data_IF_376548389473
#
_entry.id   IF_376548389473
#
_cell.length_a   1.000
_cell.length_b   1.000
_cell.length_c   1.000
_cell.angle_alpha   90.00
_cell.angle_beta   90.00
_cell.angle_gamma   90.00
#
_symmetry.space_group_name_H-M   'P 1'
#
loop_
_entity.id
_entity.type
_entity.pdbx_description
1 polymer ?
#
# COMPACT_ATOMS: atom_id res chain seq x y z
N UNK A 1 -12.21 3.83 -1.52
CA UNK A 1 -12.53 2.30 -1.32
C UNK A 1 -11.63 1.91 -2.79
N UNK A 2 -10.98 1.03 -2.38
CA UNK A 2 -10.02 0.61 -3.49
C UNK A 2 -10.16 -1.13 -3.70
N UNK A 3 -9.44 -1.80 -4.73
CA UNK A 3 -9.11 -2.85 -5.15
C UNK A 3 -8.11 -3.56 -4.79
N UNK A 4 -6.61 -3.05 -4.96
CA UNK A 4 -5.26 -3.28 -4.42
C UNK A 4 -4.92 -4.14 -5.91
N UNK A 5 -5.47 -3.96 -6.82
CA UNK A 5 -5.42 -3.75 -8.45
C UNK A 5 -4.33 -2.80 -8.89
N UNK A 6 -2.85 -2.55 -8.66
CA UNK A 6 -2.23 -1.90 -9.41
C UNK A 6 -1.51 -2.34 -10.97
N UNK A 7 -2.01 -1.14 -11.55
CA UNK A 7 -1.78 -1.31 -12.39
C UNK A 7 -0.45 0.15 -13.07
N UNK A 8 -0.25 0.87 -12.90
CA UNK A 8 -0.14 2.27 -12.86
C UNK A 8 1.06 2.38 -11.00
N UNK A 9 2.05 3.31 -11.71
CA UNK A 9 2.98 3.13 -10.35
C UNK A 9 3.42 5.15 -10.84
N UNK A 10 3.68 5.69 -9.84
CA UNK A 10 4.10 7.13 -9.76
C UNK A 10 5.46 7.52 -9.43
N UNK A 11 6.34 8.01 -9.57
CA UNK A 11 7.45 8.49 -9.16
C UNK A 11 7.83 10.06 -8.49
N UNK A 12 7.81 9.95 -7.06
CA UNK A 12 8.35 11.28 -6.53
C UNK A 12 8.93 12.41 -7.01
N UNK A 13 9.26 13.43 -7.33
CA UNK A 13 8.96 14.18 -7.86
C UNK A 13 9.15 16.11 -6.70
N UNK A 14 8.75 15.70 -5.33
CA UNK A 14 8.65 17.19 -4.58
C UNK A 14 8.49 16.28 -3.26
N UNK A 15 8.90 16.91 -2.07
CA UNK A 15 8.51 16.78 -1.04
C UNK A 15 9.17 17.95 0.11
N UNK A 16 7.69 18.62 0.10
CA UNK A 16 7.95 19.60 1.14
C UNK A 16 7.12 19.28 2.79
N UNK A 17 8.70 19.54 3.26
CA UNK A 17 8.19 18.92 4.95
C UNK A 17 7.92 19.70 6.01
N UNK A 18 6.78 19.95 6.60
CA UNK A 18 6.42 20.69 7.13
C UNK A 18 6.55 20.15 8.97
N UNK A 19 6.61 20.86 10.06
CA UNK A 19 6.84 19.87 11.44
C UNK A 19 6.26 18.67 12.04
N UNK A 20 4.86 18.56 11.24
CA UNK A 20 3.55 17.75 11.55
C UNK A 20 3.55 17.42 10.40
N UNK A 21 3.80 17.52 8.89
CA UNK A 21 2.85 17.22 7.53
C UNK A 21 3.82 16.74 6.69
N UNK A 22 3.57 16.14 5.41
CA UNK A 22 4.41 16.72 3.83
C UNK A 22 3.56 16.78 3.12
N UNK A 23 3.95 17.60 2.10
CA UNK A 23 3.37 18.11 0.76
C UNK A 23 4.50 17.19 0.00
N UNK A 24 3.00 16.66 -0.65
CA UNK A 24 4.43 15.18 -1.85
C UNK A 24 4.08 15.42 -2.83
N UNK A 25 4.73 16.03 -4.76
CA UNK A 25 4.56 15.72 -5.51
C UNK A 25 4.84 14.31 -6.14
N UNK A 26 3.78 14.12 -7.32
CA UNK A 26 4.44 12.42 -7.89
C UNK A 26 3.85 12.22 -9.35
N UNK A 27 4.27 12.00 -10.21
CA UNK A 27 4.87 12.33 -11.93
C UNK A 27 4.08 10.68 -12.00
N UNK A 28 3.00 11.00 -12.66
CA UNK A 28 2.43 9.62 -13.29
C UNK A 28 2.04 9.93 -14.56
N UNK A 29 1.53 8.17 -15.17
CA UNK A 29 1.23 7.86 -16.17
C UNK A 29 -0.48 8.47 -16.51
N UNK A 30 -1.12 8.37 -15.52
CA UNK A 30 -2.76 8.40 -15.00
C UNK A 30 -2.80 9.74 -15.28
N UNK A 31 -4.21 9.86 -16.51
CA UNK A 31 -4.65 10.59 -16.39
C UNK A 31 -5.26 11.43 -15.31
N UNK A 32 -5.42 12.58 -14.40
CA UNK A 32 -6.17 13.67 -13.73
C UNK A 32 -6.37 14.57 -14.21
N UNK A 33 -7.97 14.86 -13.73
CA UNK A 33 -8.29 16.05 -14.45
C UNK A 33 -9.24 17.07 -13.34
N UNK A 34 -9.69 18.14 -13.66
CA UNK A 34 -9.87 19.15 -12.18
C UNK A 34 -11.17 18.53 -11.67
N UNK A 35 -11.97 17.42 -12.46
CA UNK A 35 -13.37 16.59 -11.89
C UNK A 35 -12.63 15.62 -10.76
N UNK A 36 -11.47 15.20 -10.72
CA UNK A 36 -10.82 14.20 -9.71
C UNK A 36 -10.12 15.16 -8.45
N UNK A 37 -10.49 16.11 -8.59
CA UNK A 37 -10.03 17.10 -7.39
C UNK A 37 -10.68 16.62 -6.30
N UNK A 38 -10.12 16.56 -4.77
CA UNK A 38 -10.72 16.02 -3.65
C UNK A 38 -11.20 14.41 -3.68
N UNK A 39 -11.22 14.23 -5.00
CA UNK A 39 -11.23 12.34 -4.57
C UNK A 39 -9.46 11.88 -3.84
N UNK A 40 -10.29 10.85 -3.42
CA UNK A 40 -9.46 9.62 -2.91
C UNK A 40 -8.59 8.97 -3.63
N UNK A 41 -7.51 8.75 -3.76
CA UNK A 41 -6.23 7.86 -4.75
C UNK A 41 -5.81 6.90 -3.43
N UNK A 42 -5.29 5.64 -3.61
CA UNK A 42 -4.46 5.09 -3.19
C UNK A 42 -3.26 5.56 -3.35
N UNK A 43 -2.01 5.58 -2.32
CA UNK A 43 -1.08 6.17 -2.74
C UNK A 43 -0.32 4.62 -1.38
N UNK A 44 0.70 3.83 -2.44
CA UNK A 44 1.29 2.83 -1.60
C UNK A 44 0.25 2.49 -0.36
N UNK A 45 -1.12 1.71 -0.35
CA UNK A 45 -1.77 1.05 0.36
C UNK A 45 -2.45 2.85 1.28
N UNK A 46 -2.13 4.43 0.78
CA UNK A 46 -2.68 5.16 1.61
C UNK A 46 -3.76 5.93 0.95
N UNK A 47 -4.69 6.29 1.41
CA UNK A 47 -5.82 6.94 0.97
C UNK A 47 -5.56 8.33 1.45
N UNK A 48 -5.23 9.08 -0.26
CA UNK A 48 -5.13 10.36 0.18
C UNK A 48 -5.95 11.10 -0.67
N UNK A 49 -6.07 12.25 -0.31
CA UNK A 49 -7.10 13.42 -1.00
C UNK A 49 -6.13 14.14 -2.23
N UNK A 50 -6.33 14.07 -3.48
CA UNK A 50 -6.02 14.70 -4.71
C UNK A 50 -6.06 16.29 -4.45
N UNK A 51 -5.19 16.83 -4.00
CA UNK A 51 -5.14 18.37 -3.55
C UNK A 51 -5.05 18.95 -5.20
N UNK A 52 -4.08 17.97 -5.74
CA UNK A 52 -3.80 19.10 -6.93
C UNK A 52 -3.54 18.41 -8.63
N UNK A 53 -4.05 18.80 -9.07
CA UNK A 53 -3.15 18.28 -10.78
C UNK A 53 -3.02 18.86 -11.53
N UNK A 54 -1.53 18.96 -12.35
CA UNK A 54 -1.05 19.85 -13.52
C UNK A 54 -0.52 18.48 -14.20
N UNK A 55 -0.88 18.86 -15.47
CA UNK A 55 -0.53 17.93 -16.82
C UNK A 55 -0.34 16.48 -16.00
N UNK A 56 0.74 15.72 -16.01
CA UNK A 56 1.23 14.51 -15.81
C UNK A 56 1.31 14.45 -13.64
N UNK A 57 1.55 15.77 -12.67
CA UNK A 57 2.14 15.65 -11.83
C UNK A 57 0.54 15.31 -11.15
N UNK A 58 0.92 14.98 -9.82
CA UNK A 58 -0.46 15.41 -8.76
C UNK A 58 0.26 15.48 -7.55
N UNK A 59 -0.44 16.12 -6.63
CA UNK A 59 0.02 16.35 -5.12
C UNK A 59 -1.02 15.78 -3.82
N UNK A 60 -0.35 15.89 -2.69
CA UNK A 60 -0.85 15.48 -1.72
C UNK A 60 -0.94 16.09 -0.46
N UNK A 61 -1.36 16.66 0.24
CA UNK A 61 -1.04 16.56 1.95
C UNK A 61 -1.42 15.73 2.67
N UNK A 62 -0.42 14.87 3.28
CA UNK A 62 -0.21 14.05 4.31
C UNK A 62 0.20 14.54 5.73
N UNK A 63 -1.03 14.20 6.69
CA UNK A 63 -1.36 14.64 8.06
C UNK A 63 -0.02 13.88 8.70
N UNK A 64 0.01 14.22 9.96
CA UNK A 64 0.82 13.66 10.91
C UNK A 64 0.34 12.49 11.03
N UNK A 65 -0.89 11.91 11.35
CA UNK A 65 -1.75 10.71 11.67
C UNK A 65 -1.12 9.73 10.70
N UNK A 66 -1.02 9.84 9.15
CA UNK A 66 -0.46 8.93 7.60
C UNK A 66 0.86 9.09 8.38
N UNK A 67 1.42 9.69 8.57
CA UNK A 67 3.12 10.09 8.51
C UNK A 67 3.41 8.48 10.28
N UNK A 68 2.57 8.72 10.88
CA UNK A 68 2.76 7.60 12.05
C UNK A 68 2.60 6.51 11.72
N UNK A 69 1.44 6.42 10.83
CA UNK A 69 1.34 4.60 11.05
C UNK A 69 1.87 4.13 9.39
N UNK A 70 2.46 5.28 8.31
CA UNK A 70 2.68 4.68 7.20
C UNK A 70 4.31 4.81 6.91
N UNK A 71 4.91 4.20 6.27
CA UNK A 71 6.57 4.03 5.59
C UNK A 71 6.42 5.76 5.16
N UNK A 72 5.27 6.70 5.23
CA UNK A 72 5.71 7.62 4.36
C UNK A 72 6.67 9.22 4.99
N UNK A 73 6.80 8.52 6.26
CA UNK A 73 8.23 9.15 7.23
C UNK A 73 9.63 9.02 6.33
N UNK A 74 9.99 8.23 5.78
CA UNK A 74 11.09 7.67 5.26
C UNK A 74 11.04 7.92 3.80
N UNK A 75 10.25 8.41 3.02
CA UNK A 75 9.69 8.91 1.42
C UNK A 75 10.75 9.74 0.84
N UNK A 76 11.54 9.81 -0.18
CA UNK A 76 12.97 10.34 -0.68
C UNK A 76 12.10 10.57 -2.17
N UNK A 77 13.05 11.39 -2.34
CA UNK A 77 12.81 11.83 -4.22
C UNK A 77 12.93 10.52 -5.03
N UNK A 78 12.43 10.60 -6.45
CA UNK A 78 12.70 9.07 -6.91
C UNK A 78 11.76 8.23 -6.34
N UNK A 79 11.55 7.81 -5.34
CA UNK A 79 10.56 6.90 -4.95
C UNK A 79 9.51 6.88 -6.10
N UNK A 80 9.54 5.49 -6.10
CA UNK A 80 8.04 4.52 -6.71
C UNK A 80 7.12 4.20 -5.38
N UNK A 81 6.01 4.76 -5.98
CA UNK A 81 4.68 4.86 -5.76
C UNK A 81 3.37 3.66 -5.95
N UNK A 82 2.77 3.12 -5.66
CA UNK A 82 1.94 2.10 -6.62
C UNK A 82 0.70 2.93 -6.30
N UNK A 83 -0.25 2.93 -7.04
CA UNK A 83 -1.24 4.18 -7.36
C UNK A 83 -2.50 3.85 -7.83
N UNK A 84 -3.48 3.65 -7.41
CA UNK A 84 -4.65 3.29 -7.43
C UNK A 84 -5.89 4.78 -7.58
N UNK A 85 -6.67 4.47 -8.53
CA UNK A 85 -7.81 5.47 -8.51
C UNK A 85 -8.84 4.73 -7.71
N UNK A 86 -9.81 5.39 -6.77
CA UNK A 86 -10.69 4.73 -6.22
C UNK A 86 -11.76 4.35 -7.10
N UNK A 87 -12.75 2.96 -6.30
CA UNK A 87 -13.52 2.10 -7.50
C UNK A 87 -14.75 3.03 -8.13
N UNK A 88 -15.05 2.82 -8.93
CA UNK A 88 -15.97 3.24 -9.72
C UNK A 88 -17.61 2.30 -9.54
N UNK A 89 -18.82 2.86 -8.70
CA UNK A 89 -19.90 1.99 -8.90
C UNK A 89 -19.97 0.99 -10.18
N UNK A 90 -20.90 -0.41 -10.37
CA UNK A 90 -20.00 -1.30 -10.93
C UNK A 90 -18.94 -1.80 -11.35
N UNK A 91 -17.98 -1.45 -10.89
CA UNK A 91 -16.63 -2.29 -11.21
C UNK A 91 -16.35 -3.53 -10.91
N UNK A 92 -15.71 -4.66 -11.35
CA UNK A 92 -15.53 -6.07 -10.90
C UNK A 92 -14.34 -5.64 -9.47
N UNK A 93 -14.36 -6.12 -8.31
CA UNK A 93 -13.83 -6.24 -7.08
C UNK A 93 -12.71 -7.56 -7.59
N UNK A 94 -11.87 -7.32 -8.28
CA UNK A 94 -10.92 -8.28 -8.41
C UNK A 94 -9.92 -9.02 -7.65
N UNK A 95 -9.27 -8.35 -6.34
CA UNK A 95 -8.44 -8.14 -5.12
C UNK A 95 -9.60 -8.47 -3.70
N UNK A 96 -8.85 -7.92 -2.83
CA UNK A 96 -9.81 -7.94 -2.06
C UNK A 96 -10.67 -5.43 -1.55
N UNK A 97 -11.96 -5.56 -0.19
CA UNK A 97 -12.03 -4.55 -0.05
C UNK A 97 -10.47 -3.93 0.63
N UNK A 98 -9.56 -2.89 -0.16
CA UNK A 98 -8.84 -1.88 0.94
C UNK A 98 -9.63 -0.54 1.00
N UNK A 99 -9.15 -0.15 2.16
CA UNK A 99 -9.72 0.93 2.34
C UNK A 99 -8.48 2.32 2.07
N UNK A 100 -7.56 2.18 2.21
CA UNK A 100 -6.17 2.63 2.30
C UNK A 100 -5.77 3.16 3.29
N UNK A 101 -6.31 2.54 4.63
CA UNK A 101 -6.56 2.91 5.83
C UNK A 101 -4.81 2.26 6.35
N UNK A 102 -3.80 2.31 6.80
CA UNK A 102 -3.18 1.67 7.19
C UNK A 102 -3.21 1.33 8.12
N UNK A 103 -2.55 -0.30 8.63
CA UNK A 103 -3.12 -0.03 9.96
C UNK A 103 -2.08 -0.26 10.89
N UNK A 104 -0.64 -0.28 9.91
CA UNK A 104 0.99 -0.55 10.51
C UNK A 104 1.68 -0.77 9.46
N UNK A 105 3.36 -0.85 10.06
CA UNK A 105 4.25 -1.04 8.39
C UNK A 105 5.05 -2.49 9.01
N UNK A 106 5.39 -3.15 8.13
CA UNK A 106 5.90 -4.48 8.36
C UNK A 106 7.35 -3.99 7.39
N UNK A 107 8.24 -4.79 8.21
CA UNK A 107 9.73 -4.94 7.75
C UNK A 107 10.01 -6.13 6.69
N UNK A 108 10.40 -6.01 5.49
CA UNK A 108 11.08 -7.07 5.29
C UNK A 108 11.92 -7.96 5.50
N UNK A 109 11.80 -9.17 5.80
CA UNK A 109 13.06 -10.17 6.87
C UNK A 109 13.73 -11.07 5.96
N UNK A 110 13.38 -11.95 4.54
CA UNK A 110 13.52 -12.52 3.53
C UNK A 110 12.80 -12.37 2.06
N UNK A 111 13.88 -12.18 1.37
CA UNK A 111 13.37 -12.65 -0.10
C UNK A 111 13.80 -13.61 -0.79
N UNK A 112 13.18 -14.95 -1.33
CA UNK A 112 13.58 -15.87 -1.77
C UNK A 112 12.67 -15.70 -3.17
N UNK A 113 13.75 -16.12 -4.02
CA UNK A 113 13.34 -16.38 -5.24
C UNK A 113 13.20 -18.22 -5.61
N UNK A 114 11.80 -18.25 -6.20
CA UNK A 114 11.66 -20.13 -6.46
C UNK A 114 10.77 -19.78 -7.92
N UNK A 115 11.40 -20.39 -8.85
CA UNK A 115 11.31 -20.28 -10.20
C UNK A 115 11.24 -18.56 -10.90
N UNK A 116 9.93 -18.11 -11.21
CA UNK A 116 9.53 -16.70 -11.05
C UNK A 116 9.18 -16.34 -10.40
N UNK A 117 8.63 -16.81 -8.96
CA UNK A 117 8.03 -16.14 -8.21
C UNK A 117 8.97 -15.42 -6.78
N UNK A 118 8.68 -14.57 -6.16
CA UNK A 118 9.31 -13.87 -5.37
C UNK A 118 8.13 -14.45 -3.91
N UNK A 119 8.84 -14.98 -3.04
CA UNK A 119 8.36 -15.03 -1.86
C UNK A 119 9.18 -14.26 -1.14
N UNK A 120 8.21 -13.54 -0.13
CA UNK A 120 8.93 -12.29 0.85
C UNK A 120 8.35 -12.92 2.10
N UNK A 121 9.29 -12.82 3.30
CA UNK A 121 8.92 -12.89 4.41
C UNK A 121 8.72 -11.21 5.20
N UNK A 122 7.59 -11.16 5.75
CA UNK A 122 7.15 -9.62 6.55
C UNK A 122 7.01 -9.88 8.39
N UNK A 123 7.61 -9.03 8.51
CA UNK A 123 7.39 -9.14 10.08
C UNK A 123 6.19 -7.82 10.63
N UNK A 124 5.44 -8.04 11.10
CA UNK A 124 4.59 -6.68 11.34
C UNK A 124 5.27 -5.74 12.65
N UNK A 125 5.19 -4.56 12.57
CA UNK A 125 6.25 -3.74 13.77
C UNK A 125 5.39 -3.48 14.75
N UNK A 126 4.12 -3.91 14.74
CA UNK A 126 2.64 -3.51 15.75
C UNK A 126 2.29 -4.84 15.99
N UNK A 127 3.39 -5.69 16.95
CA UNK A 127 2.96 -7.20 17.37
C UNK A 127 1.41 -7.75 18.02
N UNK A 128 0.84 -6.62 18.38
CA UNK A 128 -0.26 -6.67 18.32
C UNK A 128 -1.48 -6.91 17.39
N UNK A 129 -1.01 -6.60 16.11
CA UNK A 129 -1.64 -7.31 15.04
C UNK A 129 -1.70 -8.01 14.59
N UNK A 130 -0.64 -9.08 14.76
CA UNK A 130 -0.49 -10.28 14.18
C UNK A 130 -1.66 -11.25 14.45
N UNK A 131 -2.71 -11.16 15.88
CA UNK A 131 -3.86 -12.04 15.91
C UNK A 131 -4.84 -11.63 14.65
N UNK A 132 -4.86 -10.49 13.67
CA UNK A 132 -5.36 -10.54 12.25
C UNK A 132 -5.21 -11.32 11.43
N UNK A 133 -3.77 -11.67 11.21
CA UNK A 133 -3.46 -12.71 10.36
C UNK A 133 -3.87 -13.97 10.37
N UNK A 134 -4.28 -14.39 9.20
CA UNK A 134 -5.22 -15.40 9.12
C UNK A 134 -4.24 -16.28 7.55
N UNK A 135 -3.93 -17.33 7.20
CA UNK A 135 -3.21 -18.07 6.25
C UNK A 135 -4.73 -18.25 5.55
N UNK A 136 -3.94 -18.05 4.07
CA UNK A 136 -5.17 -17.76 3.05
C UNK A 136 -5.38 -16.35 2.70
N UNK A 137 -5.81 -15.77 3.96
CA UNK A 137 -6.57 -14.91 3.98
C UNK A 137 -6.15 -13.77 3.44
N UNK A 138 -6.58 -12.19 2.34
CA UNK A 138 -5.91 -11.18 2.09
C UNK A 138 -5.40 -10.33 2.88
N UNK A 139 -4.47 -9.69 2.36
CA UNK A 139 -3.64 -8.60 3.10
C UNK A 139 -2.92 -7.63 1.93
N UNK A 140 -3.20 -6.26 2.22
CA UNK A 140 -2.49 -5.34 1.38
C UNK A 140 -1.07 -4.65 2.01
N UNK A 141 -0.08 -5.41 0.49
CA UNK A 141 0.74 -4.65 1.22
C UNK A 141 1.66 -3.51 0.26
N UNK A 142 1.69 -2.58 0.33
CA UNK A 142 1.83 -0.92 -0.14
C UNK A 142 0.87 -1.06 -1.26
N UNK A 143 -0.66 -1.20 -0.96
CA UNK A 143 -2.21 -1.36 -1.28
C UNK A 143 -1.85 -2.01 -2.73
N UNK A 144 -1.36 -3.20 -2.52
CA UNK A 144 -1.20 -4.77 -3.33
C UNK A 144 -1.98 -5.62 -3.01
N UNK A 145 -3.46 -6.15 -2.72
CA UNK A 145 -4.05 -7.40 -3.06
C UNK A 145 -3.49 -8.82 -3.30
N UNK A 146 -2.58 -9.67 -1.47
CA UNK A 146 -2.14 -10.38 -1.87
C UNK A 146 -2.88 -11.72 -0.95
N UNK A 147 -2.27 -12.72 -1.06
CA UNK A 147 -2.91 -13.54 -0.36
C UNK A 147 -1.80 -13.89 0.61
N UNK A 148 -1.86 -14.30 2.02
CA UNK A 148 -1.01 -14.96 3.06
C UNK A 148 -1.06 -16.05 2.67
N UNK A 149 0.33 -16.60 2.29
CA UNK A 149 0.60 -17.82 1.90
C UNK A 149 0.97 -19.00 3.19
N UNK A 150 1.97 -18.35 4.03
CA UNK A 150 1.84 -19.02 5.54
C UNK A 150 2.04 -17.89 6.58
N UNK A 151 2.04 -18.60 7.71
CA UNK A 151 2.01 -17.60 9.14
C UNK A 151 3.02 -18.75 9.81
N UNK A 152 4.33 -17.27 10.70
CA UNK A 152 4.99 -17.90 11.89
C UNK A 152 5.03 -17.14 13.10
N UNK A 153 5.56 -17.67 13.78
CA UNK A 153 4.85 -17.15 15.41
C UNK A 153 5.40 -15.54 15.00
N UNK A 154 6.34 -14.79 14.51
CA UNK A 154 6.62 -13.30 14.08
C UNK A 154 6.51 -12.87 13.03
N UNK A 155 5.95 -13.63 11.99
CA UNK A 155 6.07 -12.88 10.88
C UNK A 155 5.41 -14.10 9.98
N UNK A 156 4.74 -13.65 8.31
CA UNK A 156 4.16 -14.35 7.32
C UNK A 156 5.10 -14.07 5.92
N UNK A 157 4.79 -14.53 5.24
CA UNK A 157 5.14 -15.08 4.10
C UNK A 157 3.54 -14.77 2.73
N UNK A 158 4.69 -14.32 1.89
CA UNK A 158 3.51 -14.21 0.47
C UNK A 158 4.57 -14.32 -0.76
N UNK A 159 3.37 -15.21 -1.70
CA UNK A 159 4.07 -15.19 -2.59
C UNK A 159 3.78 -14.14 -4.01
N UNK A 160 4.71 -13.80 -4.42
CA UNK A 160 4.66 -12.89 -5.56
C UNK A 160 4.79 -13.18 -6.98
N UNK A 161 4.14 -13.54 -8.34
CA UNK A 161 3.86 -13.26 -9.21
C UNK A 161 4.70 -12.66 -10.19
N UNK A 162 5.27 -12.92 -11.33
CA UNK A 162 5.76 -11.93 -11.92
C UNK A 162 4.96 -10.85 -12.55
N UNK A 163 3.89 -10.98 -12.87
CA UNK A 163 2.90 -10.02 -13.25
C UNK A 163 2.66 -8.73 -12.36
N UNK A 164 2.70 -9.16 -11.37
CA UNK A 164 2.27 -8.47 -9.72
C UNK A 164 3.99 -7.94 -9.86
N UNK A 165 4.66 -8.55 -9.67
CA UNK A 165 6.46 -7.57 -9.83
C UNK A 165 6.30 -6.77 -10.82
N UNK A 166 5.77 -6.90 -12.34
CA UNK A 166 5.92 -6.21 -12.92
C UNK A 166 5.33 -4.85 -13.37
N UNK A 167 4.21 -5.06 -12.73
CA UNK A 167 3.44 -4.05 -12.81
C UNK A 167 3.46 -2.85 -11.08
N UNK A 168 4.11 -3.29 -10.30
CA UNK A 168 4.26 -2.47 -8.64
C UNK A 168 5.26 -2.30 -8.42
N UNK A 169 5.90 -1.53 -7.09
CA UNK A 169 6.99 -1.18 -6.53
C UNK A 169 7.13 -2.39 -6.04
N UNK A 170 6.81 -3.84 -5.78
CA UNK A 170 6.85 -4.47 -4.99
C UNK A 170 8.63 -5.21 -5.48
N UNK A 171 8.86 -5.46 -6.60
CA UNK A 171 10.44 -5.41 -7.33
C UNK A 171 11.42 -4.83 -7.00
N UNK A 172 10.85 -3.58 -6.64
CA UNK A 172 12.13 -2.52 -5.61
C UNK A 172 12.50 -2.59 -4.56
N UNK A 173 12.03 -3.43 -3.77
CA UNK A 173 12.31 -4.13 -1.97
C UNK A 173 12.97 -4.56 -1.94
N UNK A 174 13.58 -4.30 -1.31
CA UNK A 174 14.85 -5.08 -0.47
C UNK A 174 14.54 -5.41 0.94
N UNK A 175 15.59 -6.78 1.35
CA UNK A 175 15.47 -6.87 3.20
C UNK A 175 15.93 -5.39 4.08
N UNK A 176 15.50 -5.49 4.94
CA UNK A 176 15.16 -4.45 6.03
C UNK A 176 14.65 -3.21 5.44
N UNK A 177 13.77 -3.54 4.22
CA UNK A 177 12.85 -2.06 3.91
C UNK A 177 11.66 -2.29 4.27
N UNK A 178 11.05 -1.28 4.69
CA UNK A 178 9.29 -0.90 5.15
C UNK A 178 8.88 -0.95 4.14
N UNK A 179 7.28 -2.03 4.61
CA UNK A 179 5.84 -1.15 4.02
C UNK A 179 4.84 -1.27 4.48
N UNK A 180 3.98 -0.37 4.00
CA UNK A 180 2.60 -0.01 4.48
C UNK A 180 1.66 -1.61 4.23
N UNK A 181 1.13 -1.87 5.28
CA UNK A 181 0.38 -3.17 5.33
C UNK A 181 -1.00 -2.40 6.42
N UNK A 182 -2.02 -2.74 5.52
CA UNK A 182 -3.81 -3.07 5.79
C UNK A 182 -4.23 -4.27 5.70
N UNK A 183 -4.89 -4.55 7.18
CA UNK A 183 -5.35 -6.36 7.18
C UNK A 183 -6.85 -6.40 6.51
N UNK A 184 -7.40 -6.90 6.43
CA UNK A 184 -8.49 -7.18 5.52
C UNK A 184 -9.27 -6.51 7.13
N UNK A 185 -10.42 -6.29 6.02
CA UNK A 185 -11.44 -5.27 7.04
C UNK A 185 -12.31 -6.30 7.94
N UNK A 186 -12.49 -7.53 7.18
CA UNK A 186 -13.46 -8.88 7.57
C UNK A 186 -12.77 -9.14 8.95
N UNK A 187 -11.57 -9.38 8.72
CA UNK A 187 -10.63 -9.78 10.01
C UNK A 187 -10.76 -9.21 11.33
N UNK A 188 -11.02 -7.83 10.80
CA UNK A 188 -11.05 -6.94 12.13
C UNK A 188 -12.08 -7.08 12.84
N UNK A 189 -13.11 -6.68 11.45
CA UNK A 189 -14.86 -6.80 12.30
C UNK A 189 -15.03 -8.12 12.88
N UNK A 190 -15.10 -9.57 12.62
CA UNK A 190 -15.24 -10.83 12.81
C UNK A 190 -14.15 -10.74 14.51
N UNK A 191 -13.00 -10.41 14.17
CA UNK A 191 -12.21 -10.34 15.79
C UNK A 191 -13.31 -9.79 16.81
N UNK A 192 -13.65 -8.64 16.69
CA UNK A 192 -14.18 -7.01 17.74
C UNK A 192 -15.82 -7.97 18.39
N UNK A 193 -16.24 -8.99 17.16
CA UNK A 193 -17.43 -9.18 17.38
C UNK A 193 -17.02 -10.55 18.12
N UNK A 194 -16.52 -11.40 17.87
CA UNK A 194 -16.27 -12.99 18.09
C UNK A 194 -15.41 -12.49 20.22
N UNK A 195 -15.16 -11.21 20.26
CA UNK A 195 -14.30 -11.39 21.94
C UNK A 195 -14.88 -9.78 22.46
#
# INVERSE_FOLDING_TARGET
MFNGIIFNTGKVIDIKKKRNSLYVGIQTKINFSKKDLGSSICCNGVCLTLDKAIKNKIFFYISNETLKRSNFKTLKLNNLINLEKSLSFGKSISGHFIQGHVDTVAKIRKIKFIDKTWVMNFEIVDKKLNKFLIEKASISINGVSLTISKIFQRSFEIAVIPHTLKLTNLKYLKVNGLVNVELDIFSKYIYKYSN
#
